data_IF_360907625854
#
_entry.id   IF_360907625854
#
_cell.length_a   1.000
_cell.length_b   1.000
_cell.length_c   1.000
_cell.angle_alpha   90.00
_cell.angle_beta   90.00
_cell.angle_gamma   90.00
#
_symmetry.space_group_name_H-M   'P 1'
#
loop_
_entity.id
_entity.type
_entity.pdbx_description
1 polymer ?
#
# COMPACT_ATOMS: atom_id res chain seq x y z
N UNK A 1 -48.13 -11.29 21.03
CA UNK A 1 -48.37 -11.21 19.65
C UNK A 1 -47.17 -11.95 19.06
N UNK A 2 -46.88 -13.11 18.85
CA UNK A 2 -45.82 -14.30 18.05
C UNK A 2 -45.85 -13.54 16.94
N UNK A 3 -44.84 -12.95 16.40
CA UNK A 3 -44.51 -12.92 14.61
C UNK A 3 -44.43 -14.49 14.62
N UNK A 4 -45.24 -15.17 13.74
CA UNK A 4 -44.79 -16.44 12.89
C UNK A 4 -44.19 -15.83 11.28
N UNK A 5 -42.56 -15.93 11.79
CA UNK A 5 -41.93 -16.02 10.78
C UNK A 5 -42.30 -17.11 9.48
N UNK A 6 -43.28 -16.83 8.73
CA UNK A 6 -43.10 -17.80 7.18
C UNK A 6 -41.70 -18.43 6.54
N UNK A 7 -41.10 -19.35 6.47
CA UNK A 7 -39.90 -20.30 6.11
C UNK A 7 -40.11 -20.02 4.65
N UNK A 8 -39.62 -19.24 3.84
CA UNK A 8 -39.46 -19.38 2.32
C UNK A 8 -39.30 -20.83 2.06
N UNK A 9 -39.59 -21.29 0.75
CA UNK A 9 -38.89 -22.61 0.24
C UNK A 9 -37.48 -21.95 -0.20
N UNK A 10 -36.86 -23.27 -0.20
CA UNK A 10 -35.47 -23.29 -1.42
C UNK A 10 -35.32 -22.55 -2.49
N UNK A 11 -36.23 -22.61 -3.20
CA UNK A 11 -36.47 -22.91 -4.60
C UNK A 11 -36.96 -21.48 -5.61
N UNK A 12 -36.69 -20.56 -4.54
CA UNK A 12 -36.94 -19.36 -5.12
C UNK A 12 -35.99 -18.27 -5.21
N UNK A 13 -34.67 -18.74 -5.67
CA UNK A 13 -33.13 -17.88 -5.43
C UNK A 13 -32.92 -16.48 -6.94
N UNK A 14 -33.75 -16.93 -7.82
CA UNK A 14 -33.74 -16.00 -8.61
C UNK A 14 -34.35 -14.74 -9.00
N UNK A 15 -35.25 -14.53 -7.95
CA UNK A 15 -36.77 -13.67 -7.97
C UNK A 15 -36.27 -12.58 -6.39
N UNK A 16 -35.20 -12.66 -5.85
CA UNK A 16 -35.48 -12.11 -5.08
C UNK A 16 -34.77 -10.48 -4.62
N UNK A 17 -36.20 -9.96 -4.53
CA UNK A 17 -35.62 -8.24 -4.80
C UNK A 17 -34.82 -7.65 -4.47
N UNK A 18 -33.94 -8.25 -2.90
CA UNK A 18 -33.07 -7.75 -2.54
C UNK A 18 -31.57 -8.01 -2.95
N UNK A 19 -32.28 -9.56 -3.14
CA UNK A 19 -30.23 -9.74 -3.88
C UNK A 19 -30.21 -9.35 -5.09
N UNK A 20 -31.33 -8.78 -6.08
CA UNK A 20 -31.27 -7.73 -7.30
C UNK A 20 -30.45 -6.54 -6.95
N UNK A 21 -30.67 -5.94 -5.60
CA UNK A 21 -30.17 -4.70 -5.07
C UNK A 21 -28.66 -5.19 -4.73
N UNK A 22 -28.29 -5.95 -4.33
CA UNK A 22 -26.72 -6.20 -3.93
C UNK A 22 -27.09 -6.28 -2.14
N UNK A 23 -28.14 -6.71 -1.65
CA UNK A 23 -27.99 -7.45 -0.19
C UNK A 23 -27.72 -8.67 -0.18
N UNK A 24 -27.30 -8.72 0.67
CA UNK A 24 -26.96 -10.02 1.04
C UNK A 24 -27.47 -10.40 2.43
N UNK A 25 -28.50 -11.88 2.27
CA UNK A 25 -29.02 -12.42 3.51
C UNK A 25 -28.32 -12.51 5.22
N UNK A 26 -28.82 -12.61 6.12
CA UNK A 26 -28.08 -12.97 7.18
C UNK A 26 -26.90 -14.14 7.44
N UNK A 27 -27.97 -14.90 6.42
CA UNK A 27 -27.72 -16.29 6.49
C UNK A 27 -26.45 -16.70 5.16
N UNK A 28 -26.53 -15.73 3.84
CA UNK A 28 -25.19 -15.16 3.30
C UNK A 28 -23.85 -15.32 4.11
N UNK A 29 -24.11 -14.07 4.95
CA UNK A 29 -23.08 -13.25 5.80
C UNK A 29 -22.71 -14.20 6.52
N UNK A 30 -23.36 -15.39 7.73
CA UNK A 30 -23.01 -16.55 8.39
C UNK A 30 -22.28 -17.15 7.91
N UNK A 31 -22.69 -17.89 6.73
CA UNK A 31 -21.76 -18.63 5.84
C UNK A 31 -20.57 -18.39 5.59
N UNK A 32 -20.96 -16.73 5.11
CA UNK A 32 -19.50 -16.68 4.71
C UNK A 32 -18.47 -16.33 5.33
N UNK A 33 -18.54 -15.44 7.26
CA UNK A 33 -17.54 -15.76 8.29
C UNK A 33 -17.38 -16.93 8.48
N UNK A 34 -18.23 -17.99 8.66
CA UNK A 34 -17.72 -19.38 8.88
C UNK A 34 -16.61 -19.74 7.70
N UNK A 35 -17.18 -19.63 7.01
CA UNK A 35 -15.85 -19.92 5.66
C UNK A 35 -14.90 -19.20 5.64
N UNK A 36 -14.42 -17.56 6.18
CA UNK A 36 -13.38 -17.03 6.44
C UNK A 36 -12.53 -17.71 6.78
N UNK A 37 -13.00 -18.34 8.49
CA UNK A 37 -12.40 -18.66 9.83
C UNK A 37 -11.56 -20.08 9.14
N UNK A 38 -12.85 -20.83 8.73
CA UNK A 38 -12.60 -22.49 7.98
C UNK A 38 -11.13 -22.03 7.28
N UNK A 39 -11.20 -20.83 6.04
CA UNK A 39 -9.72 -21.02 5.12
C UNK A 39 -8.77 -20.04 6.24
N UNK A 40 -9.05 -19.40 6.94
CA UNK A 40 -7.59 -19.14 7.72
C UNK A 40 -7.39 -20.39 8.31
N UNK A 41 -7.59 -20.93 9.19
CA UNK A 41 -7.42 -22.06 9.88
C UNK A 41 -6.74 -23.62 9.11
N UNK A 42 -6.88 -23.53 7.61
CA UNK A 42 -6.50 -24.24 6.64
C UNK A 42 -5.33 -23.59 6.37
N UNK A 43 -4.95 -22.33 6.71
CA UNK A 43 -3.78 -21.29 6.12
C UNK A 43 -3.76 -20.89 4.19
N UNK A 44 -5.50 -21.07 4.04
CA UNK A 44 -5.52 -20.97 2.89
C UNK A 44 -6.05 -19.31 2.75
N UNK A 45 -6.29 -18.39 3.67
CA UNK A 45 -6.58 -16.89 3.61
C UNK A 45 -5.47 -15.93 2.46
N UNK A 46 -6.58 -15.89 1.37
CA UNK A 46 -6.03 -14.56 0.31
C UNK A 46 -4.92 -14.06 0.77
N UNK A 47 -4.04 -13.75 1.38
CA UNK A 47 -3.14 -12.77 1.52
C UNK A 47 -1.84 -12.82 0.97
N UNK A 48 -1.17 -11.39 0.79
CA UNK A 48 0.37 -11.09 0.28
C UNK A 48 1.30 -10.70 1.72
N UNK A 49 1.50 -11.47 1.83
CA UNK A 49 3.03 -11.33 2.67
C UNK A 49 3.88 -10.39 2.03
N UNK A 50 4.51 -9.75 3.02
CA UNK A 50 5.79 -9.12 2.39
C UNK A 50 7.05 -9.58 3.38
N UNK A 51 8.12 -9.08 3.13
CA UNK A 51 9.30 -9.64 3.62
C UNK A 51 9.42 -9.48 5.06
N UNK A 52 8.79 -8.10 5.84
CA UNK A 52 8.75 -7.90 6.71
C UNK A 52 7.54 -8.67 7.85
N UNK A 53 8.22 -9.46 8.95
CA UNK A 53 6.93 -10.24 9.63
C UNK A 53 6.24 -9.28 10.66
N UNK A 54 6.55 -8.23 11.15
CA UNK A 54 6.31 -7.61 11.93
C UNK A 54 4.97 -7.02 11.37
N UNK A 55 5.60 -6.13 10.24
CA UNK A 55 4.24 -5.46 9.44
C UNK A 55 2.79 -6.61 8.85
N UNK A 56 3.51 -7.70 8.60
CA UNK A 56 2.60 -8.95 8.29
C UNK A 56 1.28 -9.25 9.56
N UNK A 57 2.44 -8.91 10.51
CA UNK A 57 1.70 -9.79 11.59
C UNK A 57 0.82 -8.28 12.25
N UNK A 58 1.06 -7.11 11.94
CA UNK A 58 -0.24 -6.39 12.25
C UNK A 58 -1.10 -6.06 11.28
N UNK A 59 -0.58 -6.39 9.75
CA UNK A 59 -1.63 -6.75 8.43
C UNK A 59 -2.33 -7.72 8.67
N UNK A 60 -2.34 -8.68 9.90
CA UNK A 60 -3.36 -10.34 9.75
C UNK A 60 -2.32 -10.74 8.42
N UNK A 61 -1.08 -11.11 8.80
CA UNK A 61 -0.42 -11.96 7.52
C UNK A 61 -0.50 -11.20 6.14
N UNK A 62 -0.43 -9.92 6.14
CA UNK A 62 -0.01 -9.22 4.55
C UNK A 62 -0.82 -8.24 4.07
N UNK A 63 -0.80 -7.83 2.97
CA UNK A 63 -1.90 -7.14 2.19
C UNK A 63 -3.21 -8.28 1.92
N UNK A 64 -4.16 -7.73 1.80
CA UNK A 64 -5.29 -8.57 1.95
C UNK A 64 -6.35 -8.07 0.93
N UNK A 65 -7.39 -8.96 -0.43
CA UNK A 65 -7.77 -8.70 -0.89
C UNK A 65 -8.74 -7.55 -0.99
N UNK A 66 -9.20 -6.30 -1.17
CA UNK A 66 -10.51 -5.68 -1.09
C UNK A 66 -10.27 -4.87 0.29
N UNK A 67 -9.05 -4.60 0.19
CA UNK A 67 -8.09 -3.37 1.70
C UNK A 67 -7.42 -2.08 0.64
N UNK A 68 -7.69 -1.26 1.05
CA UNK A 68 -6.95 0.12 0.99
C UNK A 68 -6.02 0.32 2.05
N UNK A 69 -4.44 0.75 1.57
CA UNK A 69 -3.53 0.97 2.72
C UNK A 69 -3.01 2.30 2.07
N UNK A 70 -2.99 3.04 3.09
CA UNK A 70 -2.41 4.33 2.69
C UNK A 70 -1.19 4.50 3.60
N UNK A 71 0.14 5.31 2.88
CA UNK A 71 1.25 4.85 2.92
C UNK A 71 1.40 6.57 3.33
N UNK A 72 1.62 7.53 4.36
CA UNK A 72 1.96 8.79 4.48
C UNK A 72 2.91 9.11 4.85
N UNK A 73 3.37 10.30 5.02
CA UNK A 73 4.71 10.83 5.20
C UNK A 73 5.03 12.17 4.51
N UNK A 74 5.87 13.45 5.57
CA UNK A 74 6.51 14.32 5.17
C UNK A 74 7.31 13.92 3.67
N UNK A 75 7.56 14.49 2.26
CA UNK A 75 8.57 14.76 1.54
C UNK A 75 9.77 14.13 2.03
N UNK A 76 10.79 13.48 0.84
CA UNK A 76 12.40 13.11 1.42
C UNK A 76 11.64 11.51 2.90
N UNK A 77 10.46 11.31 3.24
CA UNK A 77 10.67 10.43 4.13
C UNK A 77 10.74 8.90 3.65
N UNK A 78 11.26 8.98 2.50
CA UNK A 78 11.02 7.58 1.80
C UNK A 78 9.70 6.78 1.60
N UNK A 79 8.61 7.18 1.12
CA UNK A 79 7.41 6.77 0.83
C UNK A 79 7.73 5.73 -0.14
N UNK A 80 7.91 6.04 -1.21
CA UNK A 80 8.01 5.38 -3.11
C UNK A 80 9.14 4.18 -2.67
N UNK A 81 10.63 4.86 -1.60
CA UNK A 81 11.22 3.45 -1.17
C UNK A 81 10.62 2.68 -0.87
N UNK A 82 9.75 2.95 0.03
CA UNK A 82 9.04 1.52 1.21
C UNK A 82 7.97 1.29 0.30
N UNK A 83 7.24 1.78 0.02
CA UNK A 83 6.18 1.00 -1.17
C UNK A 83 6.98 0.15 -1.86
N UNK A 84 7.62 0.70 -2.74
CA UNK A 84 8.42 -0.14 -4.15
C UNK A 84 9.40 -1.87 -3.67
N UNK A 85 9.98 -1.09 -2.27
CA UNK A 85 10.52 -2.26 -1.62
C UNK A 85 9.35 -3.21 -0.89
N UNK A 86 8.51 -2.58 -0.46
CA UNK A 86 7.43 -3.85 -0.16
C UNK A 86 6.70 -4.33 -1.13
N UNK A 87 6.88 -4.16 -2.40
CA UNK A 87 6.14 -4.92 -3.62
C UNK A 87 6.93 -5.48 -3.92
N UNK A 88 8.35 -5.22 -4.25
CA UNK A 88 9.31 -6.10 -4.95
C UNK A 88 9.46 -7.42 -3.99
N UNK A 89 9.69 -7.32 -2.82
CA UNK A 89 10.03 -7.98 -1.88
C UNK A 89 8.67 -8.92 -1.80
N UNK A 90 7.54 -8.48 -2.02
CA UNK A 90 6.16 -9.39 -1.81
C UNK A 90 6.03 -10.27 -3.06
N UNK A 91 6.87 -9.70 -4.44
CA UNK A 91 6.61 -10.23 -5.58
C UNK A 91 8.09 -11.37 -5.66
N UNK A 92 8.67 -11.45 -4.53
CA UNK A 92 9.70 -12.52 -4.46
C UNK A 92 9.37 -13.22 -4.60
N UNK A 93 8.21 -13.81 -2.85
CA UNK A 93 7.79 -14.98 -2.61
C UNK A 93 7.08 -15.34 -3.75
N UNK A 94 6.54 -16.74 -3.00
CA UNK A 94 6.01 -17.57 -4.18
C UNK A 94 4.36 -17.52 -3.80
N UNK A 95 3.89 -16.95 -4.38
CA UNK A 95 2.65 -16.39 -4.14
C UNK A 95 1.57 -17.28 -4.17
N UNK A 96 0.24 -17.86 -3.52
CA UNK A 96 -1.11 -18.85 -3.86
C UNK A 96 -1.53 -18.57 -4.94
N UNK A 97 -1.81 -16.85 -5.03
CA UNK A 97 -2.63 -16.36 -5.84
C UNK A 97 -1.71 -15.57 -7.60
N UNK A 98 -2.50 -15.45 -8.74
CA UNK A 98 -1.82 -14.63 -9.39
C UNK A 98 -2.21 -13.58 -8.83
N UNK A 99 -1.26 -12.15 -9.39
CA UNK A 99 -1.13 -11.09 -9.15
C UNK A 99 -0.75 -9.87 -10.60
N UNK A 100 -1.24 -9.03 -10.64
CA UNK A 100 -0.92 -7.92 -11.26
C UNK A 100 -0.75 -6.60 -10.23
N UNK A 101 0.27 -6.06 -10.67
CA UNK A 101 0.48 -4.65 -10.17
C UNK A 101 0.45 -3.84 -11.22
N UNK A 102 -0.37 -2.71 -10.63
CA UNK A 102 -0.65 -1.52 -11.48
C UNK A 102 0.38 -0.35 -10.60
N UNK A 103 1.16 0.30 -11.25
CA UNK A 103 2.20 1.21 -10.70
C UNK A 103 1.19 2.29 -10.91
N UNK A 104 0.91 3.35 -11.09
CA UNK A 104 0.41 5.12 -11.06
C UNK A 104 1.69 5.69 -10.79
N UNK A 105 2.54 5.61 -11.13
CA UNK A 105 3.63 6.07 -11.17
C UNK A 105 3.91 7.19 -11.94
N UNK A 106 2.94 8.30 -10.97
CA UNK A 106 2.94 9.92 -11.82
C UNK A 106 3.90 10.88 -11.57
N UNK A 107 4.72 10.43 -10.39
CA UNK A 107 5.99 11.56 -9.84
C UNK A 107 7.23 11.06 -10.93
N UNK A 108 7.36 9.70 -11.09
CA UNK A 108 8.83 8.99 -11.14
C UNK A 108 8.72 7.86 -12.27
N UNK A 109 9.27 8.06 -13.36
CA UNK A 109 9.26 6.91 -14.04
C UNK A 109 9.86 5.44 -13.48
N UNK A 110 8.76 4.66 -13.98
CA UNK A 110 9.35 3.04 -13.91
C UNK A 110 10.78 2.85 -14.14
N UNK A 111 11.18 3.31 -14.90
CA UNK A 111 13.24 2.96 -14.99
C UNK A 111 13.62 3.38 -13.72
N UNK A 112 12.92 4.57 -13.45
CA UNK A 112 13.81 5.13 -12.30
C UNK A 112 13.91 4.23 -10.82
N UNK A 113 12.73 3.50 -10.48
CA UNK A 113 11.61 2.34 -9.97
C UNK A 113 12.79 1.28 -10.19
N UNK A 114 13.18 0.93 -11.02
CA UNK A 114 13.75 0.09 -11.41
C UNK A 114 15.39 0.00 -10.62
N UNK A 115 15.68 1.28 -11.06
CA UNK A 115 17.39 1.88 -10.63
C UNK A 115 17.41 1.83 -9.06
N UNK A 116 16.40 2.18 -8.11
CA UNK A 116 16.13 2.32 -6.91
C UNK A 116 16.16 1.12 -6.31
N UNK A 117 15.69 0.25 -6.95
CA UNK A 117 15.85 -1.98 -6.95
C UNK A 117 16.92 -2.18 -6.80
N UNK A 118 17.41 -2.06 -7.97
CA UNK A 118 19.30 -2.34 -8.48
C UNK A 118 20.10 -1.92 -7.26
N UNK A 119 20.30 -1.06 -7.07
CA UNK A 119 20.76 0.43 -6.01
C UNK A 119 21.17 -0.76 -4.84
N UNK A 120 19.33 -1.01 -4.81
CA UNK A 120 19.51 -1.81 -2.91
C UNK A 120 19.97 -3.08 -3.48
N UNK A 121 19.79 -3.66 -4.25
CA UNK A 121 20.29 -4.99 -4.59
C UNK A 121 21.67 -5.25 -4.84
N UNK A 122 22.45 -4.48 -4.65
CA UNK A 122 23.59 -4.48 -5.39
C UNK A 122 24.61 -3.08 -4.20
N UNK A 123 23.49 -3.09 -3.02
CA UNK A 123 23.85 -1.89 -2.17
C UNK A 123 25.11 -0.53 -2.51
N UNK A 124 24.68 -0.30 -4.15
CA UNK A 124 25.60 0.56 -4.41
C UNK A 124 24.55 2.46 -4.46
N UNK A 125 24.75 3.21 -4.41
CA UNK A 125 24.20 4.24 -4.26
C UNK A 125 23.76 4.72 -5.90
N UNK A 126 23.00 5.42 -6.10
CA UNK A 126 22.04 5.72 -7.78
C UNK A 126 23.62 6.44 -7.91
N UNK A 127 23.97 7.49 -7.51
CA UNK A 127 25.20 8.06 -7.68
C UNK A 127 26.03 7.80 -8.13
N UNK A 128 26.79 6.82 -7.70
CA UNK A 128 27.73 5.80 -8.29
C UNK A 128 27.46 4.71 -9.42
N UNK A 129 25.75 4.61 -9.71
CA UNK A 129 25.33 3.96 -10.78
C UNK A 129 25.31 4.73 -11.90
N UNK A 130 24.93 5.78 -11.98
CA UNK A 130 24.76 7.19 -12.88
C UNK A 130 25.94 7.87 -13.10
N UNK A 131 27.16 7.82 -12.33
CA UNK A 131 28.41 8.29 -12.24
C UNK A 131 28.87 8.83 -13.52
N UNK A 132 28.61 10.58 -13.60
CA UNK A 132 29.22 11.22 -14.63
C UNK A 132 30.51 11.40 -15.17
N UNK A 133 31.25 10.78 -13.98
CA UNK A 133 32.66 10.51 -13.90
C UNK A 133 33.55 8.95 -14.84
N UNK A 134 32.32 8.18 -14.87
CA UNK A 134 32.50 6.85 -15.57
C UNK A 134 33.02 6.29 -14.59
N UNK A 135 32.80 5.97 -13.19
CA UNK A 135 33.80 5.47 -12.55
C UNK A 135 32.67 3.76 -11.83
N UNK A 136 31.67 3.75 -12.87
CA UNK A 136 31.24 2.29 -12.29
C UNK A 136 31.91 1.13 -13.10
N UNK A 137 32.79 0.56 -12.48
CA UNK A 137 33.48 -0.99 -12.68
C UNK A 137 32.75 -1.69 -14.10
N UNK A 138 33.25 -2.31 -15.30
CA UNK A 138 32.41 -3.55 -15.68
C UNK A 138 31.75 -4.52 -14.78
N UNK A 139 32.67 -5.05 -13.24
CA UNK A 139 32.25 -5.76 -12.60
C UNK A 139 30.73 -5.57 -12.24
N UNK A 140 30.98 -4.12 -11.90
CA UNK A 140 29.41 -3.68 -10.96
C UNK A 140 28.81 -3.43 -12.28
N UNK A 141 28.30 -3.57 -13.11
CA UNK A 141 27.66 -2.98 -14.53
C UNK A 141 26.80 -4.47 -14.41
N UNK A 142 27.66 -5.42 -14.60
CA UNK A 142 27.36 -6.71 -15.14
C UNK A 142 26.75 -7.39 -13.91
N UNK A 143 27.08 -6.97 -12.46
CA UNK A 143 26.44 -7.68 -11.44
C UNK A 143 25.07 -6.70 -11.06
N UNK A 144 24.77 -4.95 -11.20
CA UNK A 144 23.26 -4.97 -11.53
C UNK A 144 22.74 -5.07 -12.50
N UNK A 145 23.01 -5.33 -14.00
CA UNK A 145 22.26 -6.10 -14.76
C UNK A 145 21.99 -7.39 -15.03
N UNK A 146 22.38 -8.39 -14.03
CA UNK A 146 22.35 -9.87 -13.33
C UNK A 146 21.19 -9.46 -12.48
N UNK A 147 21.26 -8.84 -11.46
CA UNK A 147 20.23 -8.34 -10.32
C UNK A 147 19.23 -7.54 -10.96
N UNK A 148 19.25 -6.76 -11.67
CA UNK A 148 17.72 -6.36 -12.39
C UNK A 148 16.96 -6.94 -13.55
N UNK A 149 17.71 -8.11 -14.45
CA UNK A 149 16.97 -8.93 -15.18
C UNK A 149 16.17 -10.05 -14.63
N UNK A 150 16.22 -10.12 -13.27
CA UNK A 150 15.03 -11.03 -12.64
C UNK A 150 13.65 -10.07 -12.41
N UNK A 151 13.99 -8.89 -12.63
CA UNK A 151 12.74 -8.69 -12.78
C UNK A 151 11.73 -8.15 -14.37
N UNK A 152 12.01 -8.67 -14.99
CA UNK A 152 11.43 -8.84 -16.49
C UNK A 152 10.48 -9.96 -16.14
N UNK A 153 10.61 -10.76 -15.04
CA UNK A 153 9.22 -11.62 -14.43
C UNK A 153 8.13 -11.35 -13.85
N UNK A 154 8.38 -10.08 -13.38
CA UNK A 154 7.78 -9.67 -12.47
C UNK A 154 6.52 -9.24 -13.05
N UNK A 155 5.04 -9.08 -13.04
CA UNK A 155 3.99 -8.69 -13.13
C UNK A 155 3.58 -7.27 -12.71
N UNK A 156 4.46 -6.33 -13.03
CA UNK A 156 4.17 -5.08 -12.66
C UNK A 156 4.21 -4.20 -14.12
N UNK A 157 3.13 -3.36 -14.13
CA UNK A 157 2.80 -2.43 -15.16
C UNK A 157 3.17 -0.87 -14.72
N UNK A 158 4.14 0.02 -15.31
CA UNK A 158 4.25 0.85 -14.91
C UNK A 158 3.22 1.98 -15.81
N UNK A 159 2.58 3.38 -15.39
CA UNK A 159 1.97 3.82 -15.93
C UNK A 159 2.43 5.52 -15.28
N UNK A 160 3.65 6.26 -16.22
CA UNK A 160 4.01 7.70 -15.38
C UNK A 160 2.89 8.88 -16.22
N UNK A 161 1.86 8.61 -16.71
CA UNK A 161 1.45 9.56 -17.08
C UNK A 161 -0.01 9.83 -16.33
N UNK A 162 -0.55 10.95 -15.84
CA UNK A 162 -1.30 11.19 -14.49
C UNK A 162 -2.52 10.87 -15.57
N UNK A 163 -3.96 10.31 -14.69
CA UNK A 163 -5.02 9.84 -15.24
C UNK A 163 -6.09 10.18 -14.29
N UNK A 164 -7.41 9.92 -14.89
CA UNK A 164 -8.76 9.91 -13.89
C UNK A 164 -8.97 9.00 -13.39
N UNK A 165 -9.43 8.83 -12.37
CA UNK A 165 -9.86 7.88 -11.53
C UNK A 165 -11.00 7.16 -12.61
N UNK A 166 -11.58 7.36 -13.10
CA UNK A 166 -12.33 6.86 -14.62
C UNK A 166 -11.64 5.86 -15.29
N UNK A 167 -10.71 6.71 -15.91
CA UNK A 167 -9.97 5.43 -16.67
C UNK A 167 -9.11 4.61 -15.89
N UNK A 168 -8.82 4.66 -14.81
CA UNK A 168 -8.25 3.72 -13.90
C UNK A 168 -8.81 2.87 -13.35
N UNK A 169 -10.71 2.75 -13.14
CA UNK A 169 -11.49 2.00 -13.32
C UNK A 169 -11.93 1.10 -14.24
N UNK A 170 -11.73 1.60 -15.32
CA UNK A 170 -11.73 0.98 -16.69
C UNK A 170 -10.99 0.25 -16.78
N UNK A 171 -9.74 0.63 -16.76
CA UNK A 171 -8.21 -0.19 -16.85
C UNK A 171 -8.37 -1.30 -16.26
N UNK A 172 -9.11 -1.48 -14.59
CA UNK A 172 -9.24 -2.10 -13.44
C UNK A 172 -10.29 -3.43 -14.23
N UNK A 173 -11.49 -3.20 -14.84
CA UNK A 173 -12.61 -3.72 -15.20
C UNK A 173 -11.84 -4.44 -16.28
N UNK A 174 -11.44 -4.50 -17.19
CA UNK A 174 -10.76 -4.58 -18.15
C UNK A 174 -9.85 -6.06 -18.13
N UNK A 175 -9.07 -5.97 -17.08
CA UNK A 175 -7.78 -6.59 -16.66
C UNK A 175 -8.29 -7.58 -15.75
N UNK A 176 -9.63 -7.56 -14.95
CA UNK A 176 -10.44 -7.90 -14.03
C UNK A 176 -11.32 -9.47 -15.06
N UNK A 177 -11.76 -8.62 -16.35
CA UNK A 177 -13.04 -9.27 -17.38
C UNK A 177 -12.06 -10.37 -17.89
N UNK A 178 -10.86 -9.49 -18.80
CA UNK A 178 -9.85 -10.81 -19.25
C UNK A 178 -9.09 -11.63 -18.31
N UNK A 179 -8.68 -11.37 -16.94
CA UNK A 179 -8.09 -12.25 -15.96
C UNK A 179 -8.72 -12.38 -14.57
N UNK A 180 -9.64 -13.21 -14.75
CA UNK A 180 -10.83 -12.86 -13.33
C UNK A 180 -10.27 -14.00 -12.69
N UNK A 181 -9.20 -14.59 -12.67
CA UNK A 181 -8.42 -15.67 -10.95
C UNK A 181 -6.99 -14.69 -11.10
N UNK A 182 -6.95 -13.28 -11.67
CA UNK A 182 -5.91 -12.51 -10.86
C UNK A 182 -6.01 -11.66 -9.96
N UNK A 183 -5.18 -11.64 -8.82
CA UNK A 183 -5.40 -9.91 -8.02
C UNK A 183 -4.89 -9.04 -8.36
N UNK A 184 -5.74 -7.94 -8.66
CA UNK A 184 -5.16 -6.56 -8.95
C UNK A 184 -4.64 -5.80 -7.89
N UNK A 185 -3.14 -5.22 -7.52
CA UNK A 185 -2.68 -4.49 -6.49
C UNK A 185 -2.29 -2.98 -7.54
N UNK A 186 -2.96 -2.23 -7.15
CA UNK A 186 -2.70 -0.76 -7.44
C UNK A 186 -1.91 0.20 -6.75
N UNK A 187 -0.65 0.96 -7.11
CA UNK A 187 -0.22 1.84 -6.41
C UNK A 187 -0.29 3.24 -7.03
N UNK A 188 -1.15 4.45 -5.95
CA UNK A 188 -0.99 5.56 -6.42
C UNK A 188 0.39 6.25 -6.21
N UNK A 189 1.45 6.42 -6.74
CA UNK A 189 2.50 7.21 -6.23
C UNK A 189 2.55 8.91 -7.34
N UNK A 190 2.56 9.63 -6.28
CA UNK A 190 1.75 10.07 -5.22
C UNK A 190 -0.07 10.12 -5.45
N UNK A 191 -0.91 9.72 -4.76
CA UNK A 191 -2.19 10.36 -5.01
C UNK A 191 -2.68 11.92 -5.22
N UNK A 192 -2.10 12.88 -5.28
CA UNK A 192 -2.58 14.01 -5.43
C UNK A 192 -2.56 13.98 -7.05
N UNK A 193 -1.74 13.67 -7.62
CA UNK A 193 -1.54 13.45 -9.21
C UNK A 193 -2.33 12.87 -10.15
N UNK A 194 -3.89 12.51 -9.57
CA UNK A 194 -4.71 11.70 -10.24
C UNK A 194 -5.12 12.80 -10.71
N UNK A 195 -5.95 13.30 -12.02
CA UNK A 195 -6.24 14.16 -12.74
C UNK A 195 -7.63 13.78 -12.20
N UNK A 196 -8.28 15.05 -12.71
CA UNK A 196 -9.95 14.76 -13.11
C UNK A 196 -10.65 16.18 -13.20
N UNK A 197 -11.60 16.67 -13.53
CA UNK A 197 -12.46 17.51 -13.55
C UNK A 197 -13.16 18.17 -12.58
N UNK A 198 -12.62 17.91 -11.45
CA UNK A 198 -13.01 18.24 -10.15
C UNK A 198 -12.45 20.04 -9.97
N UNK A 199 -12.40 21.02 -9.35
CA UNK A 199 -12.48 21.86 -9.22
C UNK A 199 -10.88 22.18 -8.30
N UNK A 200 -10.91 21.38 -7.24
CA UNK A 200 -10.33 21.56 -6.50
C UNK A 200 -9.37 19.99 -6.31
N UNK A 201 -8.46 20.17 -5.62
CA UNK A 201 -7.31 19.13 -5.31
C UNK A 201 -8.00 18.16 -4.19
N UNK A 202 -8.80 18.50 -3.31
CA UNK A 202 -9.63 17.89 -2.09
C UNK A 202 -10.60 16.78 -2.96
N UNK A 203 -11.23 17.96 -3.79
CA UNK A 203 -12.37 17.03 -4.55
C UNK A 203 -11.88 15.64 -5.47
N UNK A 204 -10.80 15.91 -6.26
CA UNK A 204 -10.19 14.52 -6.55
C UNK A 204 -9.59 13.69 -6.06
N UNK A 205 -8.79 13.68 -4.46
CA UNK A 205 -8.59 12.72 -3.75
C UNK A 205 -9.99 12.25 -3.19
N UNK A 206 -10.66 12.81 -3.22
CA UNK A 206 -12.12 12.24 -2.27
C UNK A 206 -12.43 11.33 -3.39
N UNK A 207 -13.07 11.86 -5.11
CA UNK A 207 -13.30 11.04 -6.38
C UNK A 207 -12.47 9.40 -6.34
N UNK A 208 -10.54 9.46 -6.09
CA UNK A 208 -9.96 8.82 -6.02
C UNK A 208 -10.46 8.14 -4.96
N UNK A 209 -10.80 8.29 -3.83
CA UNK A 209 -10.93 7.00 -2.73
C UNK A 209 -12.24 6.74 -2.34
N UNK A 210 -13.15 7.78 -3.45
CA UNK A 210 -14.37 6.39 -3.22
C UNK A 210 -14.34 5.70 -4.42
N UNK A 211 -13.47 6.27 -5.63
CA UNK A 211 -13.30 5.20 -6.93
C UNK A 211 -12.68 3.64 -6.32
N UNK A 212 -11.41 3.98 -5.17
CA UNK A 212 -10.68 2.68 -4.92
C UNK A 212 -12.09 2.03 -3.77
N UNK A 213 -12.60 2.70 -3.28
CA UNK A 213 -13.83 2.14 -2.31
C UNK A 213 -14.66 0.88 -3.26
N UNK A 214 -15.27 1.64 -4.06
CA UNK A 214 -15.66 1.02 -5.67
C UNK A 214 -15.14 0.08 -6.23
N UNK A 215 -13.58 -0.32 -6.67
CA UNK A 215 -13.03 -1.27 -7.04
C UNK A 215 -12.67 -2.70 -6.22
N UNK A 216 -12.46 -1.96 -4.82
CA UNK A 216 -12.46 -2.97 -3.38
C UNK A 216 -14.25 -3.93 -3.64
N UNK A 217 -15.50 -3.10 -3.28
CA UNK A 217 -16.51 -3.71 -3.68
C UNK A 217 -16.46 -4.15 -4.18
N UNK A 218 -16.10 -4.51 -5.67
CA UNK A 218 -16.83 -5.20 -7.06
C UNK A 218 -15.82 -5.74 -7.79
N UNK A 219 -14.42 -5.82 -6.93
CA UNK A 219 -13.52 -6.79 -7.72
C UNK A 219 -12.01 -7.32 -6.81
N UNK A 220 -12.51 -6.88 -5.57
CA UNK A 220 -11.57 -7.40 -4.65
C UNK A 220 -10.10 -6.75 -4.79
N UNK A 221 -10.18 -5.33 -5.35
CA UNK A 221 -8.46 -4.93 -5.80
C UNK A 221 -8.02 -4.73 -4.53
N UNK A 222 -6.83 -4.62 -3.99
CA UNK A 222 -5.77 -3.91 -3.16
C UNK A 222 -5.74 -2.52 -3.69
N UNK A 223 -5.87 -1.70 -2.85
CA UNK A 223 -5.44 -0.24 -3.24
C UNK A 223 -3.96 0.08 -2.20
N UNK A 224 -3.25 0.83 -3.04
CA UNK A 224 -2.31 1.51 -1.77
C UNK A 224 -2.07 2.87 -2.43
N UNK A 225 -1.89 3.61 -1.42
CA UNK A 225 -1.96 5.46 -1.59
C UNK A 225 -1.00 5.92 -1.13
N UNK A 226 -0.24 6.25 -1.57
CA UNK A 226 1.20 7.54 -1.31
C UNK A 226 0.88 8.61 -0.63
N UNK A 227 0.42 8.93 -0.04
CA UNK A 227 0.25 10.75 0.45
C UNK A 227 1.09 11.45 1.16
N UNK A 228 0.81 12.84 1.36
CA UNK A 228 1.62 13.36 2.38
C UNK A 228 0.53 13.87 3.47
N UNK A 229 1.69 14.27 3.97
CA UNK A 229 1.53 14.42 5.74
C UNK A 229 1.68 16.52 5.55
N UNK A 230 0.42 16.83 6.49
CA UNK A 230 0.30 18.81 5.84
C UNK A 230 1.44 19.14 7.00
N UNK A 231 1.45 20.34 6.99
CA UNK A 231 2.57 21.20 7.41
C UNK A 231 2.58 21.01 9.00
N UNK A 232 1.54 20.81 9.55
CA UNK A 232 0.84 20.99 10.91
C UNK A 232 1.80 20.13 12.04
N UNK A 233 1.97 18.84 11.29
CA UNK A 233 3.28 18.14 12.00
C UNK A 233 4.45 18.96 12.60
N UNK A 234 5.33 19.57 11.86
CA UNK A 234 6.30 20.44 12.07
C UNK A 234 6.04 21.43 13.04
N UNK A 235 4.99 22.31 13.34
CA UNK A 235 4.49 22.98 14.53
C UNK A 235 5.13 22.63 16.04
N UNK A 236 5.86 23.77 16.51
CA UNK A 236 6.60 23.65 17.51
C UNK A 236 6.12 23.28 19.05
N UNK A 237 4.48 23.65 18.94
CA UNK A 237 4.06 22.87 19.70
C UNK A 237 3.97 21.41 19.87
N UNK A 238 4.50 20.57 18.59
CA UNK A 238 4.32 19.05 18.35
C UNK A 238 5.81 18.80 18.75
N UNK A 239 7.29 19.62 18.92
CA UNK A 239 8.52 19.14 18.93
C UNK A 239 8.39 18.58 20.62
N UNK A 240 7.41 18.66 21.87
CA UNK A 240 7.00 17.64 22.95
C UNK A 240 6.83 16.26 22.67
N UNK A 241 5.70 15.52 21.72
CA UNK A 241 5.78 14.69 21.06
C UNK A 241 6.66 13.90 20.12
N UNK A 242 7.79 14.85 19.82
CA UNK A 242 8.90 14.54 18.84
C UNK A 242 8.33 14.07 17.68
N UNK A 243 7.23 15.02 17.17
CA UNK A 243 6.34 15.15 15.69
C UNK A 243 5.86 13.99 15.78
N UNK A 244 5.52 13.37 16.30
CA UNK A 244 4.87 12.01 16.59
C UNK A 244 4.09 12.03 15.42
N UNK A 245 3.17 11.42 14.08
CA UNK A 245 2.11 11.47 13.33
C UNK A 245 1.28 11.23 13.54
N UNK A 246 0.21 11.96 13.59
CA UNK A 246 -1.36 11.86 13.74
C UNK A 246 -2.40 11.47 12.91
N UNK A 247 -3.22 10.92 12.79
CA UNK A 247 -4.44 10.89 11.39
C UNK A 247 -4.79 12.04 10.85
N UNK A 248 -4.99 13.14 11.78
CA UNK A 248 -5.08 14.79 11.24
C UNK A 248 -3.95 15.39 10.41
N UNK A 249 -3.14 14.91 10.74
CA UNK A 249 -1.83 15.09 9.66
C UNK A 249 -1.89 15.11 8.33
N UNK A 250 -2.48 14.04 7.84
CA UNK A 250 -3.10 13.52 6.57
C UNK A 250 -3.91 14.64 6.05
N UNK A 251 -2.46 14.43 4.72
CA UNK A 251 -3.34 15.96 3.62
C UNK A 251 -4.64 14.85 2.67
N UNK A 252 -5.19 16.14 2.88
CA UNK A 252 -6.84 15.56 3.06
C UNK A 252 -7.83 14.77 3.40
N UNK A 253 -7.48 14.40 4.76
CA UNK A 253 -7.45 13.32 5.50
C UNK A 253 -8.36 12.90 6.07
N UNK A 254 -9.84 13.94 5.94
CA UNK A 254 -11.05 13.50 6.90
C UNK A 254 -11.47 12.23 5.51
N UNK A 255 -11.20 12.02 4.37
CA UNK A 255 -12.29 10.80 3.60
C UNK A 255 -10.90 10.25 3.03
N UNK A 256 -9.53 10.01 2.61
CA UNK A 256 -8.75 9.38 2.83
C UNK A 256 -8.43 8.78 3.79
N UNK A 257 -8.31 9.05 4.63
CA UNK A 257 -8.65 8.89 6.54
C UNK A 257 -9.20 7.92 6.64
N UNK A 258 -10.66 8.32 6.43
CA UNK A 258 -11.24 7.43 6.69
C UNK A 258 -12.19 6.42 5.84
N UNK A 259 -12.16 6.37 4.87
CA UNK A 259 -12.05 5.37 3.59
C UNK A 259 -11.33 4.07 3.79
N UNK A 260 -10.02 4.11 4.17
CA UNK A 260 -9.14 3.76 4.32
C UNK A 260 -9.25 2.62 5.74
N UNK A 261 -8.58 1.24 4.59
CA UNK A 261 -8.53 0.48 6.02
C UNK A 261 -7.67 0.23 7.04
N UNK A 262 -6.12 0.61 6.18
CA UNK A 262 -4.57 0.82 7.30
C UNK A 262 -4.18 2.12 6.44
N UNK A 263 -3.84 3.03 7.64
CA UNK A 263 -3.32 4.03 7.87
C UNK A 263 -1.69 4.12 8.00
N UNK A 264 -0.80 3.77 7.46
CA UNK A 264 0.84 3.77 7.99
C UNK A 264 0.91 5.07 7.66
N UNK A 265 1.76 6.02 8.64
CA UNK A 265 3.01 7.07 8.49
C UNK A 265 4.14 6.51 9.02
N UNK A 266 4.89 7.28 7.77
CA UNK A 266 6.42 6.86 7.87
C UNK A 266 6.95 8.43 8.57
N UNK A 267 8.01 7.85 9.14
CA UNK A 267 8.88 9.85 10.08
C UNK A 267 10.25 8.73 9.92
N UNK A 268 11.37 9.53 9.64
CA UNK A 268 12.80 9.67 10.25
C UNK A 268 13.03 10.93 11.24
N UNK A 269 13.15 10.72 12.15
CA UNK A 269 13.28 11.55 13.73
C UNK A 269 14.65 12.10 13.46
N UNK A 270 15.39 11.25 13.14
CA UNK A 270 16.78 12.04 13.12
C UNK A 270 16.93 12.95 12.07
N UNK A 271 16.83 12.11 10.90
CA UNK A 271 16.80 12.61 9.48
C UNK A 271 16.15 14.09 8.70
N UNK A 272 14.69 14.12 9.74
CA UNK A 272 13.71 15.16 9.14
C UNK A 272 13.79 15.95 10.50
N UNK A 273 13.57 15.76 11.45
CA UNK A 273 13.95 16.88 12.76
C UNK A 273 14.71 16.87 13.84
N UNK A 274 15.96 16.44 13.61
CA UNK A 274 17.15 16.63 14.29
C UNK A 274 17.24 15.87 15.62
N UNK A 275 16.18 14.59 16.07
CA UNK A 275 16.05 13.86 16.65
C UNK A 275 16.98 13.44 17.21
N UNK A 276 17.96 13.64 18.28
CA UNK A 276 19.07 13.01 18.80
C UNK A 276 18.29 11.78 20.50
N UNK A 277 17.71 12.48 20.65
CA UNK A 277 17.00 11.76 21.58
C UNK A 277 16.54 9.97 21.61
N UNK A 278 16.41 9.42 22.06
CA UNK A 278 15.13 7.90 21.77
C UNK A 278 13.99 8.38 21.45
N UNK A 279 13.23 7.53 20.21
CA UNK A 279 12.07 7.74 19.79
C UNK A 279 11.67 6.91 19.80
N UNK A 280 10.59 6.93 20.36
CA UNK A 280 9.24 6.06 20.89
C UNK A 280 10.06 4.71 21.37
N UNK A 281 10.87 4.61 22.05
CA UNK A 281 12.17 3.48 22.71
C UNK A 281 13.12 2.98 22.03
N UNK A 282 13.59 3.82 20.96
CA UNK A 282 14.39 3.50 18.96
C UNK A 282 15.21 4.77 19.27
N UNK A 283 16.78 3.95 18.75
CA UNK A 283 17.49 4.88 18.59
C UNK A 283 16.87 5.63 17.36
N UNK A 284 17.31 7.11 17.45
CA UNK A 284 16.53 7.43 15.77
C UNK A 284 17.94 7.80 14.65
N UNK A 285 18.83 7.36 15.18
CA UNK A 285 19.94 7.25 14.02
C UNK A 285 19.63 5.79 13.11
N UNK A 286 19.02 6.43 11.63
CA UNK A 286 18.86 5.21 10.61
C UNK A 286 17.42 4.75 10.42
N UNK A 287 16.83 5.59 11.58
CA UNK A 287 15.55 4.91 12.27
C UNK A 287 14.59 5.37 11.34
N UNK A 288 13.66 4.44 10.64
CA UNK A 288 12.30 4.49 9.81
C UNK A 288 11.40 4.32 10.48
N UNK A 289 10.69 5.51 11.20
CA UNK A 289 9.53 4.38 11.68
C UNK A 289 8.35 4.81 11.53
N UNK A 290 7.36 3.04 11.66
CA UNK A 290 6.39 3.28 10.65
C UNK A 290 4.94 3.18 12.18
N UNK A 291 4.80 4.17 11.90
CA UNK A 291 3.10 4.32 12.81
C UNK A 291 1.79 3.90 11.99
N UNK A 292 1.86 2.81 12.64
CA UNK A 292 0.20 2.66 11.90
C UNK A 292 -1.27 2.92 12.82
N UNK A 293 -1.60 4.05 12.76
CA UNK A 293 -2.76 5.34 13.05
C UNK A 293 -4.34 4.55 12.73
N UNK A 294 -4.19 3.89 12.09
CA UNK A 294 -5.38 3.33 11.67
C UNK A 294 -5.40 1.92 11.13
N UNK A 295 -5.90 0.86 11.61
CA UNK A 295 -5.99 -0.55 11.17
C UNK A 295 -7.17 -0.99 11.67
N UNK A 296 -8.47 -1.24 10.63
CA UNK A 296 -9.75 -1.85 11.12
C UNK A 296 -9.63 -2.94 11.78
N UNK A 297 -8.49 -4.11 11.44
CA UNK A 297 -8.95 -5.53 11.94
C UNK A 297 -8.02 -5.85 12.29
N UNK A 298 -6.35 -5.22 12.62
CA UNK A 298 -5.44 -5.43 13.11
C UNK A 298 -5.22 -4.66 14.35
N UNK A 299 -3.39 -4.32 14.41
CA UNK A 299 -2.86 -4.01 15.56
C UNK A 299 -2.73 -2.75 14.97
N UNK A 300 -2.69 -1.58 16.02
CA UNK A 300 -2.01 -0.07 15.81
C UNK A 300 -0.36 -0.65 16.32
N UNK A 301 0.23 1.02 16.51
CA UNK A 301 1.30 1.07 17.27
C UNK A 301 2.66 1.55 15.92
N UNK A 302 3.92 1.46 16.57
CA UNK A 302 4.83 1.77 15.34
C UNK A 302 5.87 0.51 15.57
N UNK A 303 6.88 0.43 14.21
CA UNK A 303 7.10 -0.60 13.71
C UNK A 303 8.48 0.24 13.65
N UNK A 304 9.67 -0.44 14.22
CA UNK A 304 10.96 0.10 13.89
C UNK A 304 11.51 -0.60 12.66
N UNK A 305 12.43 0.38 11.61
CA UNK A 305 12.70 -0.23 10.64
C UNK A 305 14.17 0.63 11.04
N UNK A 306 14.90 -0.26 10.10
CA UNK A 306 16.82 0.81 9.76
C UNK A 306 16.84 0.61 8.30
N UNK A 307 16.61 2.47 7.58
CA UNK A 307 16.41 2.65 6.42
C UNK A 307 18.08 3.60 6.24
N UNK A 308 18.61 2.84 4.97
CA UNK A 308 19.90 3.49 4.49
C UNK A 308 19.04 3.80 2.94
N UNK A 309 19.22 5.16 3.27
CA UNK A 309 18.46 6.13 2.14
C UNK A 309 19.21 5.99 1.03
N UNK A 310 20.21 6.23 0.82
CA UNK A 310 21.50 5.72 -0.27
C UNK A 310 21.21 5.15 -0.95
N UNK A 311 21.23 3.58 -0.61
CA UNK A 311 20.51 3.11 -1.23
C UNK A 311 19.70 2.04 -1.23
N UNK A 312 18.41 2.75 -0.85
CA UNK A 312 16.88 2.37 -0.50
C UNK A 312 16.65 1.21 0.16
N UNK A 313 17.30 1.07 0.51
CA UNK A 313 17.58 -0.54 2.15
C UNK A 313 16.49 -0.02 2.99
N UNK A 314 15.65 -1.30 3.15
CA UNK A 314 14.92 -0.74 4.27
C UNK A 314 14.61 -2.10 4.71
N UNK A 315 14.90 -2.38 6.43
CA UNK A 315 14.57 -3.61 7.26
C UNK A 315 14.19 -3.20 8.39
N UNK A 316 13.35 -4.40 9.01
CA UNK A 316 12.49 -4.15 10.19
C UNK A 316 13.63 -4.10 10.93
N UNK A 317 13.69 -3.67 12.61
CA UNK A 317 14.84 -3.31 13.26
C UNK A 317 14.17 -4.80 13.89
N UNK A 318 16.00 -5.45 14.34
CA UNK A 318 15.64 -7.01 15.43
C UNK A 318 15.37 -5.75 16.87
N UNK A 319 15.03 -6.76 17.59
CA UNK A 319 14.42 -6.65 18.74
C UNK A 319 16.05 -7.40 19.94
#
# INVERSE_FOLDING_TARGET
MKMQYKKTPLNQESQDPYKKRGFKSIHQSVTTSINEIRTAMLGNRPVFPTKWKRLNRNLLGGLQPGKMYVIAGRPGVGKSAFSNQMIFDLLDNELKEKVIVLYWSFEMPGHQQILRAGSKDIKKQVLELLSVDGKLSEDDYELYKSKVLKYNKYPIHFNNIPRTIEYIKETNVDITASAPNVRIINIFDHSRLVVGKADSELQRLNALSKGCMWMQAKMGVINILLSQLNRNIEQEHRAKAQYQPLLTDLFGGDSIGQDAHVVMMLQRPYDLYGITETYCNEDPIGLLAVHIEKNRDGLLGMIPFEAEMSTFTINERKN
#
